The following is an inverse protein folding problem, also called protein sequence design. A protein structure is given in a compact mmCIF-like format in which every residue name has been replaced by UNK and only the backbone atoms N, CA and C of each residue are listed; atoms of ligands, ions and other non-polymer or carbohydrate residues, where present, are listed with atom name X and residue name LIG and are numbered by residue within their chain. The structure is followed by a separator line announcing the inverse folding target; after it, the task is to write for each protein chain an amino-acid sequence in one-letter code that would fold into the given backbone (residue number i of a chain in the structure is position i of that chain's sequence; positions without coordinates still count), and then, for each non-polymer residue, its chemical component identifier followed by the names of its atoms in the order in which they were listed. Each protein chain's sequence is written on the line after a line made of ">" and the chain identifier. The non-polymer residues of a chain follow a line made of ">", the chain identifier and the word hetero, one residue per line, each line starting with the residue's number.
data_IF_772226939021
#
_entry.id   IF_772226939021
#
_cell.length_a   1.000
_cell.length_b   1.000
_cell.length_c   1.000
_cell.angle_alpha   90.00
_cell.angle_beta   90.00
_cell.angle_gamma   90.00
#
_symmetry.space_group_name_H-M   'P 1'
#
loop_
_entity.id
_entity.type
_entity.pdbx_description
1 polymer ?
#
# COMPACT_ATOMS: atom_id res chain seq x y z
N UNK A 1 19.31 12.88 20.83
CA UNK A 1 18.30 13.93 20.08
C UNK A 1 18.49 12.87 18.72
N UNK A 2 17.26 12.51 18.41
CA UNK A 2 16.43 11.37 17.01
C UNK A 2 17.13 12.14 15.62
N UNK A 3 17.71 11.01 14.71
CA UNK A 3 17.95 12.20 14.27
C UNK A 3 16.83 12.05 12.72
N UNK A 4 16.15 11.57 13.38
CA UNK A 4 14.61 10.82 12.01
C UNK A 4 13.59 12.04 11.43
N UNK A 5 13.79 13.15 11.87
CA UNK A 5 12.53 13.62 11.69
C UNK A 5 12.79 14.97 10.68
N UNK A 6 13.04 14.63 9.39
CA UNK A 6 12.15 15.67 8.82
C UNK A 6 11.00 16.43 8.87
N UNK A 7 10.84 17.89 8.92
CA UNK A 7 9.76 18.31 8.54
C UNK A 7 10.04 19.76 7.42
N UNK A 8 8.42 19.51 6.52
CA UNK A 8 8.31 20.74 5.68
C UNK A 8 7.87 21.59 5.87
N UNK A 9 8.52 22.98 6.68
CA UNK A 9 8.10 24.55 6.90
C UNK A 9 7.91 24.98 5.75
N UNK A 10 6.27 25.44 6.04
CA UNK A 10 6.27 26.98 4.36
C UNK A 10 5.98 28.10 5.41
N UNK A 11 6.39 28.63 4.86
CA UNK A 11 6.21 30.39 5.57
C UNK A 11 4.88 30.86 4.80
N UNK A 12 4.20 31.76 5.52
CA UNK A 12 2.99 32.10 5.12
C UNK A 12 2.89 33.39 5.36
N UNK A 13 2.53 34.35 4.03
CA UNK A 13 2.54 35.85 4.91
C UNK A 13 0.96 36.37 5.87
N UNK A 14 0.94 36.92 6.95
CA UNK A 14 0.58 37.07 8.02
C UNK A 14 -0.94 37.29 6.93
N UNK A 15 -0.83 38.15 6.44
CA UNK A 15 -2.33 38.93 5.60
C UNK A 15 -2.93 37.53 5.18
N UNK A 16 -2.21 36.41 4.20
CA UNK A 16 -2.71 35.51 3.59
C UNK A 16 -3.11 34.06 4.91
N UNK A 17 -2.75 33.98 5.90
CA UNK A 17 -3.15 33.18 6.83
C UNK A 17 -4.52 32.79 7.30
N UNK A 18 -5.49 33.86 6.99
CA UNK A 18 -6.77 33.30 7.02
C UNK A 18 -7.31 32.72 5.88
N UNK A 19 -6.57 32.58 4.55
CA UNK A 19 -7.37 32.42 3.53
C UNK A 19 -6.67 30.67 3.28
N UNK A 20 -6.01 29.92 4.39
CA UNK A 20 -5.42 28.57 3.96
C UNK A 20 -6.40 27.68 4.75
N UNK A 21 -7.01 27.13 4.26
CA UNK A 21 -8.30 26.16 5.00
C UNK A 21 -7.64 24.63 4.93
N UNK A 22 -7.56 23.95 5.83
CA UNK A 22 -7.49 23.06 5.99
C UNK A 22 -8.10 21.70 5.31
N UNK A 23 -6.96 20.98 4.03
CA UNK A 23 -7.32 20.49 3.52
C UNK A 23 -8.22 18.83 4.24
N UNK A 24 -9.45 18.61 3.89
CA UNK A 24 -9.68 17.08 4.41
C UNK A 24 -9.31 16.45 3.38
N UNK A 25 -8.18 15.36 3.64
CA UNK A 25 -7.82 14.01 2.87
C UNK A 25 -8.42 13.50 2.99
N UNK A 26 -9.61 13.10 1.98
CA UNK A 26 -10.44 11.88 1.74
C UNK A 26 -9.51 11.09 0.71
N UNK A 27 -8.67 10.20 2.08
CA UNK A 27 -8.06 8.59 1.53
C UNK A 27 -8.83 8.21 0.65
N UNK A 28 -9.25 8.01 -0.07
CA UNK A 28 -9.24 6.92 -1.37
C UNK A 28 -8.50 5.79 -1.27
N UNK A 29 -9.09 4.50 -0.63
CA UNK A 29 -7.94 3.74 -0.75
C UNK A 29 -7.97 3.22 -2.37
N UNK A 30 -7.16 3.80 -3.02
CA UNK A 30 -6.26 2.95 -4.20
C UNK A 30 -5.48 1.63 -4.03
N UNK A 31 -5.03 2.26 -2.86
CA UNK A 31 -3.77 0.86 -2.18
C UNK A 31 -4.31 -0.38 -2.13
N UNK A 32 -3.93 -1.28 -3.03
CA UNK A 32 -4.66 -2.59 -3.02
C UNK A 32 -4.94 -2.76 -4.35
N UNK A 33 -5.48 -2.42 -5.36
CA UNK A 33 -6.09 -2.82 -6.64
C UNK A 33 -4.95 -3.22 -7.88
N UNK A 34 -3.43 -2.35 -7.29
CA UNK A 34 -2.42 -2.69 -7.87
C UNK A 34 -2.32 -4.19 -8.17
N UNK A 35 -1.96 -4.53 -9.56
CA UNK A 35 -1.30 -5.90 -10.00
C UNK A 35 -0.13 -6.79 -8.91
N UNK A 36 -0.42 -7.80 -8.68
CA UNK A 36 0.41 -8.34 -8.11
C UNK A 36 2.06 -8.65 -8.63
N UNK A 37 1.89 -7.77 -10.07
CA UNK A 37 3.00 -8.12 -10.71
C UNK A 37 4.16 -6.91 -10.09
N UNK A 38 3.41 -5.63 -9.78
CA UNK A 38 3.99 -4.61 -9.46
C UNK A 38 5.26 -5.04 -8.18
N UNK A 39 4.70 -5.84 -7.06
CA UNK A 39 5.25 -6.48 -6.29
C UNK A 39 6.65 -6.89 -6.54
N UNK A 40 7.55 -5.99 -6.44
CA UNK A 40 9.24 -6.49 -6.53
C UNK A 40 9.65 -8.20 -5.67
N UNK A 41 9.55 -8.76 -6.41
CA UNK A 41 10.00 -10.56 -5.86
C UNK A 41 9.23 -11.12 -6.62
N UNK A 42 7.95 -11.01 -7.35
CA UNK A 42 6.51 -11.46 -7.70
C UNK A 42 7.22 -11.50 -9.12
N UNK A 43 7.71 -12.51 -10.00
CA UNK A 43 7.83 -12.26 -11.52
C UNK A 43 7.23 -12.93 -11.91
N UNK A 44 6.89 -13.43 -12.90
CA UNK A 44 5.91 -14.07 -14.16
C UNK A 44 5.33 -15.22 -13.72
N UNK A 45 6.31 -16.13 -12.93
CA UNK A 45 5.55 -17.58 -13.07
C UNK A 45 5.42 -17.37 -11.80
N UNK A 46 6.00 -16.51 -10.85
CA UNK A 46 4.54 -16.68 -9.43
C UNK A 46 3.21 -16.09 -9.64
N UNK A 47 3.25 -14.73 -10.23
CA UNK A 47 2.21 -14.15 -11.06
C UNK A 47 1.39 -14.99 -11.23
N UNK A 48 1.58 -15.71 -12.48
CA UNK A 48 0.56 -16.86 -13.49
C UNK A 48 0.32 -17.80 -12.52
N UNK A 49 1.16 -18.37 -11.61
CA UNK A 49 0.38 -19.23 -10.58
C UNK A 49 -0.44 -18.68 -9.94
N UNK A 50 -0.83 -17.36 -9.39
CA UNK A 50 -1.18 -16.55 -8.43
C UNK A 50 -2.43 -16.49 -9.41
N UNK A 51 -2.63 -15.88 -10.45
CA UNK A 51 -3.59 -15.35 -11.08
C UNK A 51 -4.30 -16.90 -11.45
N UNK A 52 -3.77 -18.05 -11.99
CA UNK A 52 -4.28 -18.70 -13.25
C UNK A 52 -5.01 -20.00 -11.92
N UNK A 53 -4.35 -20.06 -11.36
CA UNK A 53 -4.47 -20.89 -9.93
C UNK A 53 -5.54 -21.00 -8.55
N UNK A 54 -5.20 -19.69 -8.19
CA UNK A 54 -5.88 -19.18 -7.20
C UNK A 54 -6.54 -18.08 -7.49
N UNK A 55 -6.89 -17.01 -8.89
CA UNK A 55 -8.09 -16.00 -9.18
C UNK A 55 -6.87 -15.09 -8.78
N UNK A 56 -5.62 -14.94 -8.25
CA UNK A 56 -5.47 -13.65 -7.64
C UNK A 56 -4.19 -12.66 -8.09
N UNK A 57 -5.18 -11.67 -8.70
CA UNK A 57 -4.08 -10.88 -9.75
C UNK A 57 -3.85 -9.35 -8.36
N UNK A 58 -4.53 -9.18 -7.77
CA UNK A 58 -4.24 -7.74 -7.27
C UNK A 58 -3.50 -8.13 -5.58
N UNK A 59 -2.60 -7.33 -5.12
CA UNK A 59 -2.22 -6.96 -3.90
C UNK A 59 -3.38 -7.28 -2.80
N UNK A 60 -4.40 -6.61 -2.61
CA UNK A 60 -5.38 -7.22 -1.74
C UNK A 60 -5.73 -8.73 -2.38
N UNK A 61 -6.14 -8.89 -2.76
CA UNK A 61 -6.45 -10.36 -3.24
C UNK A 61 -5.26 -11.31 -2.37
N UNK A 62 -4.21 -11.07 -2.86
CA UNK A 62 -2.99 -11.99 -1.88
C UNK A 62 -3.12 -11.15 -0.68
N UNK A 63 -3.34 -10.32 0.06
CA UNK A 63 -3.66 -9.97 1.74
C UNK A 63 -4.66 -11.13 1.71
N UNK A 64 -6.29 -10.96 1.46
CA UNK A 64 -6.97 -11.68 1.61
C UNK A 64 -6.80 -12.99 1.75
N UNK A 65 -6.18 -13.35 0.10
CA UNK A 65 -5.63 -14.95 0.27
C UNK A 65 -4.51 -15.59 1.84
N UNK A 66 -3.70 -14.49 2.43
CA UNK A 66 -2.78 -14.86 3.30
C UNK A 66 -3.76 -14.82 4.42
N UNK A 67 -4.48 -14.07 4.82
CA UNK A 67 -5.77 -14.36 5.67
C UNK A 67 -6.47 -15.70 5.77
N UNK A 68 -6.78 -16.02 4.41
CA UNK A 68 -7.46 -17.25 4.58
C UNK A 68 -6.50 -18.22 4.53
N UNK A 69 -5.38 -18.32 4.34
CA UNK A 69 -4.84 -19.07 4.21
C UNK A 69 -3.93 -19.60 5.46
N UNK A 70 -4.26 -18.35 6.37
CA UNK A 70 -3.91 -18.55 7.36
C UNK A 70 -4.55 -18.89 8.75
N UNK A 71 -6.38 -18.76 8.47
CA UNK A 71 -7.33 -19.48 8.96
C UNK A 71 -7.59 -21.22 8.22
N UNK A 72 -6.81 -21.05 7.16
CA UNK A 72 -7.09 -22.78 6.82
C UNK A 72 -7.94 -22.99 5.93
N UNK A 73 -8.92 -21.89 5.32
CA UNK A 73 -9.84 -21.69 4.46
C UNK A 73 -9.25 -21.49 2.85
N UNK A 74 -7.94 -21.23 2.57
CA UNK A 74 -7.15 -21.71 1.63
C UNK A 74 -6.35 -22.67 1.37
N UNK A 75 -6.25 -23.61 0.65
CA UNK A 75 -5.10 -24.85 0.56
C UNK A 75 -4.41 -24.48 -0.53
N UNK A 76 -2.92 -24.48 -0.32
CA UNK A 76 -2.23 -24.50 -1.36
C UNK A 76 -1.46 -25.55 -1.72
N UNK A 77 -1.53 -26.09 -3.16
CA UNK A 77 -1.29 -27.53 -3.63
C UNK A 77 0.87 -27.45 -2.97
N UNK A 78 1.31 -29.05 -2.88
CA UNK A 78 2.22 -29.12 -2.32
C UNK A 78 3.37 -28.84 -3.27
N UNK A 79 3.05 -28.92 -4.59
CA UNK A 79 3.76 -27.87 -5.80
C UNK A 79 4.02 -26.35 -5.77
N UNK A 80 2.88 -25.71 -5.23
CA UNK A 80 3.57 -24.70 -5.16
C UNK A 80 3.35 -23.82 -3.62
N UNK A 81 3.50 -24.54 -2.61
CA UNK A 81 4.00 -24.20 -1.70
C UNK A 81 5.20 -23.00 -1.54
N UNK A 82 6.66 -23.76 -1.98
CA UNK A 82 7.70 -22.51 -2.26
C UNK A 82 7.16 -21.30 -2.83
N UNK A 83 6.31 -21.64 -3.97
CA UNK A 83 6.61 -20.03 -4.68
C UNK A 83 5.19 -18.83 -3.83
N UNK A 84 4.44 -19.76 -3.22
CA UNK A 84 3.38 -19.07 -2.09
C UNK A 84 4.38 -18.92 -1.03
N UNK A 85 5.55 -19.32 -0.11
CA UNK A 85 6.44 -18.75 0.39
C UNK A 85 7.30 -17.25 -0.33
N UNK A 86 7.44 -17.14 -1.25
CA UNK A 86 8.23 -16.32 -2.01
C UNK A 86 7.45 -15.06 -2.05
N UNK A 87 5.44 -15.14 -2.18
CA UNK A 87 5.03 -14.39 -2.61
C UNK A 87 4.22 -13.33 -1.20
N UNK A 88 4.40 -14.46 0.21
CA UNK A 88 4.10 -13.76 0.97
C UNK A 88 5.60 -12.94 1.32
N UNK A 89 6.92 -13.50 1.33
CA UNK A 89 7.55 -12.79 1.61
C UNK A 89 8.20 -11.29 0.85
N UNK A 90 7.51 -11.62 -0.78
CA UNK A 90 7.66 -10.36 -0.99
C UNK A 90 6.72 -9.22 -0.88
N UNK A 91 5.83 -9.59 -0.52
CA UNK A 91 4.30 -8.89 -0.16
C UNK A 91 5.11 -8.11 1.18
N UNK A 92 5.49 -8.85 2.14
CA UNK A 92 5.75 -8.22 3.40
C UNK A 92 7.12 -7.20 3.47
N UNK A 93 7.63 -7.52 1.83
CA UNK A 93 8.52 -6.42 1.75
C UNK A 93 8.42 -5.33 1.10
N UNK A 94 7.15 -5.53 0.61
CA UNK A 94 6.20 -4.39 -0.72
C UNK A 94 5.57 -3.22 0.41
N UNK A 95 5.37 -3.28 1.67
CA UNK A 95 5.34 -2.48 2.74
C UNK A 95 4.85 -1.30 2.31
N UNK A 96 3.02 -0.94 1.77
CA UNK A 96 2.33 -0.09 1.53
C UNK A 96 2.10 1.31 2.58
N UNK A 97 2.52 1.03 3.94
CA UNK A 97 2.92 2.12 4.75
C UNK A 97 3.23 3.49 4.55
N UNK A 98 3.91 3.67 3.43
CA UNK A 98 4.19 4.72 2.53
C UNK A 98 3.05 5.68 2.17
N UNK A 99 2.12 5.19 1.99
CA UNK A 99 0.72 5.56 1.59
C UNK A 99 0.15 6.09 2.70
N UNK A 100 -0.09 5.39 3.75
CA UNK A 100 -0.81 5.33 5.07
C UNK A 100 0.27 6.61 5.59
N UNK A 101 1.56 7.11 6.33
CA UNK A 101 1.99 7.80 6.27
C UNK A 101 1.50 9.44 5.68
N UNK A 102 1.63 9.14 4.16
CA UNK A 102 1.51 10.62 3.63
C UNK A 102 0.31 11.17 4.02
N UNK A 103 -1.37 9.80 4.22
CA UNK A 103 -2.47 10.29 4.42
C UNK A 103 -2.03 11.60 6.14
N UNK A 104 -1.39 10.89 6.94
CA UNK A 104 -1.67 11.84 7.99
C UNK A 104 -0.83 12.90 8.56
N UNK A 105 -0.05 13.20 7.08
CA UNK A 105 0.49 14.58 7.11
C UNK A 105 -0.52 15.94 6.53
N UNK A 106 -0.78 16.74 8.39
CA UNK A 106 -1.22 17.58 7.61
C UNK A 106 -1.57 18.64 6.37
N UNK A 107 -2.36 18.41 5.40
CA UNK A 107 -2.19 19.33 4.37
C UNK A 107 -2.97 21.03 4.34
N UNK A 108 -2.57 22.07 3.88
CA UNK A 108 -3.16 23.18 3.86
C UNK A 108 -3.41 23.73 1.96
N UNK A 109 -4.40 24.10 1.62
CA UNK A 109 -4.32 24.92 0.43
C UNK A 109 -5.64 26.01 0.46
N UNK A 110 -4.55 26.96 -0.08
CA UNK A 110 -5.34 28.11 0.12
C UNK A 110 -6.64 28.54 -1.25
N UNK A 111 -8.00 28.68 0.01
CA UNK A 111 -9.09 29.01 -1.02
C UNK A 111 -8.91 30.43 -1.49
N UNK A 112 -8.72 30.72 -2.59
CA UNK A 112 -9.16 31.90 -3.20
C UNK A 112 -10.58 32.33 -3.40
N UNK A 113 -11.27 32.29 -2.79
CA UNK A 113 -12.67 33.24 -2.94
C UNK A 113 -12.59 34.31 -3.65
#
# INVERSE_FOLDING_TARGET
>A
SDPSRVALVFVVPKDLVDSYVRQTIVTVATAGTESIRAIKGIGGRIAGMLEQKYGIRTIDELQAAIERYDGGELRIHDGDKRRWTLALTSLKKHDPSYGDAMAKIPQYVCSWE
#
